data_IF_209477784184
#
_entry.id   IF_209477784184
#
_cell.length_a   1.000
_cell.length_b   1.000
_cell.length_c   1.000
_cell.angle_alpha   90.00
_cell.angle_beta   90.00
_cell.angle_gamma   90.00
#
_symmetry.space_group_name_H-M   'P 1'
#
loop_
_entity.id
_entity.type
_entity.pdbx_description
1 polymer ?
#
# COMPACT_ATOMS: atom_id res chain seq x y z
N UNK A 1 4.00 -7.09 -0.23
CA UNK A 1 4.20 -7.45 0.85
C UNK A 1 4.86 -9.29 0.29
N UNK A 2 5.21 -10.13 1.01
CA UNK A 2 6.07 -11.23 0.81
C UNK A 2 4.73 -12.43 0.99
N UNK A 3 3.92 -12.39 1.22
CA UNK A 3 2.71 -13.00 1.64
C UNK A 3 2.43 -13.82 0.30
N UNK A 4 2.31 -13.35 -0.73
CA UNK A 4 2.00 -14.11 -2.87
C UNK A 4 2.91 -12.95 -3.15
N UNK A 5 4.05 -13.14 -2.90
CA UNK A 5 5.15 -12.15 -4.05
C UNK A 5 5.91 -13.20 -4.99
N UNK A 6 5.56 -14.18 -4.36
CA UNK A 6 6.73 -15.43 -5.74
C UNK A 6 5.21 -16.74 -5.73
N UNK A 7 4.37 -16.67 -5.01
CA UNK A 7 3.88 -17.62 -5.20
C UNK A 7 2.61 -17.92 -6.63
N UNK A 8 2.59 -16.87 -7.28
CA UNK A 8 1.67 -16.68 -8.80
C UNK A 8 2.80 -17.20 -9.61
N UNK A 9 4.07 -17.76 -9.05
CA UNK A 9 4.70 -18.32 -10.29
C UNK A 9 4.67 -19.62 -10.64
N UNK A 10 3.31 -20.38 -9.41
CA UNK A 10 3.80 -21.50 -9.67
C UNK A 10 2.06 -22.27 -9.43
N UNK A 11 1.94 -22.87 -10.62
CA UNK A 11 0.47 -23.71 -10.86
C UNK A 11 0.13 -24.69 -10.08
N UNK A 12 1.21 -24.99 -9.02
CA UNK A 12 0.33 -26.31 -8.07
C UNK A 12 0.35 -25.60 -7.05
N UNK A 13 -0.90 -25.23 -5.99
CA UNK A 13 -1.00 -24.54 -4.43
C UNK A 13 -0.16 -25.01 -3.35
N UNK A 14 0.30 -26.32 -4.02
CA UNK A 14 1.35 -26.90 -2.72
C UNK A 14 2.41 -26.32 -2.80
N UNK A 15 3.12 -26.40 -4.07
CA UNK A 15 4.52 -25.68 -4.07
C UNK A 15 4.32 -24.21 -3.95
N UNK A 16 3.71 -23.72 -4.39
CA UNK A 16 3.00 -22.38 -3.90
C UNK A 16 3.73 -21.70 -2.78
N UNK A 17 2.49 -22.69 -1.93
CA UNK A 17 2.47 -21.88 -0.10
C UNK A 17 3.84 -22.32 0.34
N UNK A 18 4.66 -23.74 -0.28
CA UNK A 18 6.23 -23.70 0.49
C UNK A 18 7.35 -23.07 -0.17
N UNK A 19 6.83 -22.31 -1.41
CA UNK A 19 7.82 -21.59 -1.84
C UNK A 19 7.63 -20.04 -0.95
N UNK A 20 6.20 -19.80 -0.72
CA UNK A 20 5.99 -18.52 -0.38
C UNK A 20 6.34 -18.09 1.41
N UNK A 21 5.74 -19.90 2.03
CA UNK A 21 6.66 -19.59 3.40
C UNK A 21 8.49 -19.80 3.52
N UNK A 22 9.32 -20.27 2.47
CA UNK A 22 9.86 -20.14 2.56
C UNK A 22 10.69 -18.57 2.40
N UNK A 23 10.42 -17.80 1.27
CA UNK A 23 10.60 -16.24 0.64
C UNK A 23 10.05 -15.46 2.00
N UNK A 24 9.12 -16.29 3.01
CA UNK A 24 8.42 -15.02 4.18
C UNK A 24 9.70 -15.14 5.04
N UNK A 25 10.21 -16.12 5.15
CA UNK A 25 10.94 -16.30 6.45
C UNK A 25 12.47 -15.37 5.48
N UNK A 26 12.99 -15.98 4.41
CA UNK A 26 14.06 -14.89 4.04
C UNK A 26 14.01 -13.85 4.02
N UNK A 27 12.80 -13.16 3.45
CA UNK A 27 12.37 -11.75 3.42
C UNK A 27 12.88 -11.05 5.08
N UNK A 28 12.41 -12.34 6.24
CA UNK A 28 12.10 -11.12 7.55
C UNK A 28 13.86 -11.37 7.89
N UNK A 29 14.55 -12.52 7.46
CA UNK A 29 16.25 -12.45 7.83
C UNK A 29 16.74 -11.34 7.10
N UNK A 30 15.92 -11.09 5.89
CA UNK A 30 17.03 -9.70 5.32
C UNK A 30 16.24 -8.40 5.85
N UNK A 31 15.34 -7.96 6.18
CA UNK A 31 14.85 -7.03 7.22
C UNK A 31 15.77 -6.92 8.29
N UNK A 32 16.08 -8.50 9.01
CA UNK A 32 16.93 -7.91 10.35
C UNK A 32 18.20 -7.37 10.08
N UNK A 33 18.84 -7.61 8.69
CA UNK A 33 20.21 -7.45 8.37
C UNK A 33 19.92 -5.82 7.96
N UNK A 34 19.00 -5.46 8.00
CA UNK A 34 19.01 -3.99 7.13
C UNK A 34 19.09 -3.38 8.51
N UNK A 35 18.09 -4.02 9.26
CA UNK A 35 17.76 -2.98 11.20
C UNK A 35 19.55 -3.12 11.42
N UNK A 36 20.50 -4.25 11.38
CA UNK A 36 21.53 -4.35 11.85
C UNK A 36 22.56 -3.42 11.44
N UNK A 37 22.27 -3.21 9.88
CA UNK A 37 23.18 -2.31 9.64
C UNK A 37 23.04 -0.73 9.01
N UNK A 38 21.73 -0.34 9.21
CA UNK A 38 21.50 1.54 9.03
C UNK A 38 20.69 1.58 10.41
N UNK A 39 20.93 2.84 10.84
CA UNK A 39 21.17 3.21 12.12
C UNK A 39 19.40 3.41 12.20
N UNK A 40 18.52 3.07 12.99
CA UNK A 40 16.91 2.93 13.13
C UNK A 40 16.21 4.53 12.96
N UNK A 41 16.62 5.52 12.81
CA UNK A 41 16.35 7.27 12.98
C UNK A 41 16.04 6.93 11.31
N UNK A 42 17.06 6.94 10.18
CA UNK A 42 17.32 6.84 9.25
C UNK A 42 16.61 5.55 8.49
N UNK A 43 16.00 4.50 8.78
CA UNK A 43 15.37 3.12 8.00
C UNK A 43 13.76 3.21 8.51
N UNK A 44 13.05 3.02 7.82
CA UNK A 44 11.73 3.03 7.17
C UNK A 44 11.80 1.42 6.11
N UNK A 45 10.64 0.57 6.70
CA UNK A 45 10.32 -0.34 5.98
C UNK A 45 9.42 -0.26 5.80
N UNK A 46 8.91 -0.04 4.15
CA UNK A 46 7.53 -0.34 3.28
C UNK A 46 7.23 -1.69 2.65
N UNK A 47 5.90 -2.41 3.14
CA UNK A 47 5.44 -3.44 2.83
C UNK A 47 5.00 -3.19 1.55
N UNK A 48 5.20 -3.61 0.65
CA UNK A 48 4.23 -3.61 -0.86
C UNK A 48 3.01 -4.80 -0.75
N UNK A 49 1.79 -4.36 -0.91
CA UNK A 49 0.82 -5.88 -0.94
C UNK A 49 0.04 -5.41 -2.20
N UNK A 50 0.70 -5.47 -3.26
CA UNK A 50 -0.16 -5.51 -4.50
C UNK A 50 -0.70 -6.84 -4.39
N UNK A 51 -0.38 -7.70 -4.68
CA UNK A 51 -1.17 -9.10 -4.76
C UNK A 51 -2.26 -9.24 -3.80
N UNK A 52 -1.89 -8.93 -2.68
CA UNK A 52 -2.74 -9.45 -1.64
C UNK A 52 -4.41 -8.10 -1.61
N UNK A 53 -4.04 -7.57 -2.25
CA UNK A 53 -5.19 -6.37 -2.66
C UNK A 53 -5.81 -6.99 -3.75
N UNK A 54 -4.96 -7.54 -4.84
CA UNK A 54 -5.39 -7.60 -6.00
C UNK A 54 -6.35 -9.60 -5.99
N UNK A 55 -5.73 -10.03 -5.21
CA UNK A 55 -6.25 -11.60 -4.76
C UNK A 55 -7.07 -11.40 -4.41
N UNK A 56 -7.67 -10.06 -3.69
CA UNK A 56 -9.04 -10.28 -2.70
C UNK A 56 -10.10 -10.60 -3.31
N UNK A 57 -10.02 -9.52 -4.62
CA UNK A 57 -10.57 -9.30 -5.75
C UNK A 57 -11.05 -10.41 -6.67
N UNK A 58 -10.92 -11.82 -6.69
CA UNK A 58 -10.48 -13.05 -6.98
C UNK A 58 -10.47 -12.88 -9.10
N UNK A 59 -9.18 -12.38 -9.27
CA UNK A 59 -9.05 -11.21 -10.28
C UNK A 59 -8.44 -12.46 -11.36
N UNK A 60 -7.99 -13.80 -10.14
CA UNK A 60 -7.26 -14.85 -11.03
C UNK A 60 -7.99 -16.03 -10.82
N UNK A 61 -7.68 -16.83 -12.15
CA UNK A 61 -8.40 -18.15 -11.65
C UNK A 61 -7.63 -19.31 -10.81
N UNK A 62 -6.34 -18.69 -10.35
CA UNK A 62 -4.74 -19.43 -10.05
C UNK A 62 -4.69 -18.97 -9.01
N UNK A 63 -5.78 -17.98 -7.78
CA UNK A 63 -5.71 -17.84 -6.54
C UNK A 63 -5.36 -18.49 -5.32
N UNK A 64 -3.89 -18.26 -4.95
CA UNK A 64 -3.64 -19.37 -3.72
C UNK A 64 -4.67 -20.28 -2.85
N UNK A 65 -4.64 -21.18 -3.10
CA UNK A 65 -6.03 -21.89 -2.12
C UNK A 65 -6.50 -21.48 -0.49
N UNK A 66 -7.29 -21.19 -0.34
CA UNK A 66 -7.95 -21.02 1.61
C UNK A 66 -8.20 -19.64 1.30
N UNK A 67 -8.68 -18.76 2.16
CA UNK A 67 -9.34 -17.40 2.51
C UNK A 67 -7.81 -16.30 2.44
N UNK A 68 -8.21 -15.50 1.66
CA UNK A 68 -6.69 -14.34 1.77
C UNK A 68 -6.49 -14.14 2.96
N UNK A 69 -7.78 -13.35 3.54
CA UNK A 69 -7.48 -13.01 4.98
C UNK A 69 -6.59 -14.02 5.97
N UNK A 70 -7.26 -15.78 5.91
CA UNK A 70 -6.27 -16.37 7.13
C UNK A 70 -4.36 -16.51 6.60
N UNK A 71 -4.28 -16.19 5.52
CA UNK A 71 -3.24 -15.97 4.60
C UNK A 71 -1.97 -15.03 5.18
N UNK A 72 -2.82 -13.46 5.05
CA UNK A 72 -2.20 -12.28 5.57
C UNK A 72 -2.06 -12.20 6.87
N UNK A 73 -3.27 -12.83 8.00
CA UNK A 73 -3.01 -13.11 9.46
C UNK A 73 -1.81 -14.17 9.79
N UNK A 74 -1.82 -15.17 9.06
CA UNK A 74 -0.52 -16.03 9.43
C UNK A 74 0.71 -15.15 9.31
N UNK A 75 1.10 -14.85 8.65
CA UNK A 75 2.51 -14.20 7.95
C UNK A 75 2.69 -12.69 8.12
N UNK A 76 1.62 -11.62 8.80
CA UNK A 76 2.08 -10.40 9.24
C UNK A 76 2.93 -10.30 10.54
N UNK A 77 2.32 -11.46 11.43
CA UNK A 77 3.31 -11.28 12.66
C UNK A 77 4.71 -11.87 12.30
N UNK A 78 4.89 -12.48 11.15
CA UNK A 78 6.32 -13.33 10.57
C UNK A 78 7.06 -12.15 10.28
N UNK A 79 6.52 -11.94 9.29
CA UNK A 79 7.78 -10.63 8.67
C UNK A 79 7.69 -9.29 9.70
N UNK A 80 6.85 -8.88 10.41
CA UNK A 80 6.79 -7.87 11.34
C UNK A 80 7.97 -8.15 12.52
N UNK A 81 8.13 -9.36 13.12
CA UNK A 81 9.00 -10.02 14.21
C UNK A 81 10.58 -9.91 13.74
N UNK A 82 10.97 -8.79 14.86
CA UNK A 82 12.50 -8.93 14.90
C UNK A 82 12.83 -7.37 14.08
N UNK A 83 11.86 -6.81 13.73
CA UNK A 83 11.90 -5.14 13.67
C UNK A 83 11.72 -4.52 14.57
N UNK A 84 12.87 -3.90 15.21
CA UNK A 84 12.97 -2.82 16.43
C UNK A 84 12.01 -2.05 16.26
N UNK A 85 11.19 -1.20 17.27
CA UNK A 85 10.43 -0.70 17.91
C UNK A 85 10.54 0.89 17.33
N UNK A 86 11.87 1.15 17.18
CA UNK A 86 12.27 2.67 16.57
C UNK A 86 12.30 2.60 15.26
N UNK A 87 12.26 1.29 14.29
CA UNK A 87 12.33 1.28 13.03
C UNK A 87 10.64 1.73 12.69
N UNK A 88 10.54 3.22 11.55
CA UNK A 88 8.99 3.18 11.08
C UNK A 88 8.70 1.76 9.94
N UNK A 89 7.88 1.42 10.01
CA UNK A 89 6.88 0.76 9.02
C UNK A 89 5.76 0.70 8.60
N UNK A 90 5.49 0.79 7.14
CA UNK A 90 4.64 1.11 6.99
C UNK A 90 3.80 -0.20 5.59
N UNK A 91 2.63 0.27 5.16
CA UNK A 91 2.21 -0.32 4.15
C UNK A 91 1.67 0.56 3.03
N UNK A 92 2.39 -0.20 1.80
CA UNK A 92 1.73 0.16 0.38
C UNK A 92 0.60 -0.35 -0.32
N UNK A 93 -0.89 -0.36 0.06
CA UNK A 93 -1.86 -0.71 -0.65
C UNK A 93 -1.59 -0.22 -2.55
N UNK A 94 -1.70 -1.87 -3.45
CA UNK A 94 -1.80 -1.07 -4.89
C UNK A 94 -2.39 -1.95 -5.92
N UNK A 95 -2.84 -1.81 -6.91
CA UNK A 95 -3.56 -2.92 -7.46
C UNK A 95 -2.74 -2.84 -8.59
N UNK A 96 -1.52 -2.98 -8.84
CA UNK A 96 -0.26 -3.19 -9.81
C UNK A 96 0.12 -1.77 -10.88
N UNK A 97 1.37 -2.12 -10.98
CA UNK A 97 1.85 -0.72 -11.78
C UNK A 97 2.75 -1.57 -12.91
N UNK A 98 2.42 -2.49 -13.59
CA UNK A 98 2.70 -2.64 -14.64
C UNK A 98 2.82 -2.15 -15.91
N UNK A 99 3.80 -1.90 -16.68
CA UNK A 99 3.44 -1.15 -17.91
C UNK A 99 2.50 0.57 -17.48
N UNK A 100 2.68 1.13 -16.37
CA UNK A 100 2.20 1.85 -15.61
C UNK A 100 0.46 1.92 -15.71
N UNK A 101 -0.41 0.96 -15.75
CA UNK A 101 -1.06 0.37 -15.58
C UNK A 101 -1.66 -0.48 -14.29
N UNK A 102 -2.67 -0.62 -14.06
CA UNK A 102 -3.46 -1.13 -12.95
C UNK A 102 -3.93 -2.93 -13.27
N UNK A 103 -3.72 -3.58 -12.82
CA UNK A 103 -3.93 -5.45 -13.12
C UNK A 103 -5.24 -5.33 -12.95
N UNK A 104 -5.85 -4.57 -12.29
CA UNK A 104 -7.90 -3.97 -11.79
C UNK A 104 -7.79 -2.47 -11.13
N UNK A 105 -9.11 -2.49 -12.25
CA UNK A 105 -9.68 -0.83 -11.42
C UNK A 105 -10.31 -1.00 -10.31
N UNK A 106 -10.09 -0.75 -9.14
CA UNK A 106 -10.29 -0.61 -7.66
C UNK A 106 -11.72 -0.29 -8.49
N UNK A 107 -12.96 -0.64 -7.33
CA UNK A 107 -14.41 -0.11 -7.50
C UNK A 107 -14.44 1.25 -6.73
N UNK A 108 -13.72 1.35 -5.42
CA UNK A 108 -13.31 1.88 -3.85
C UNK A 108 -12.98 1.54 -3.22
N UNK A 109 -12.40 2.08 -2.27
CA UNK A 109 -11.18 2.02 -1.47
C UNK A 109 -11.67 1.09 -0.38
N UNK A 110 -12.47 0.10 -0.01
CA UNK A 110 -13.30 -0.66 0.73
C UNK A 110 -11.86 -1.82 1.00
N UNK A 111 -11.28 -2.38 0.05
CA UNK A 111 -10.33 -2.96 0.26
C UNK A 111 -9.54 -2.80 0.50
N UNK A 112 -8.84 -1.64 0.58
CA UNK A 112 -7.27 -0.81 1.14
C UNK A 112 -8.05 -0.50 2.72
N UNK A 113 -9.12 -0.11 2.70
CA UNK A 113 -9.37 0.13 4.54
C UNK A 113 -10.06 -1.11 5.29
N UNK A 114 -10.20 -2.36 5.11
CA UNK A 114 -10.12 -3.91 5.06
C UNK A 114 -8.83 -4.50 5.58
N UNK A 115 -7.56 -4.57 4.73
CA UNK A 115 -6.60 -4.11 4.57
C UNK A 115 -5.83 -3.55 5.73
N UNK A 116 -5.91 -2.01 5.50
CA UNK A 116 -5.65 -1.71 6.60
C UNK A 116 -5.81 -1.95 7.97
N UNK A 117 -6.99 -2.07 7.94
CA UNK A 117 -7.19 -1.81 9.24
C UNK A 117 -6.62 -3.37 9.92
N UNK A 118 -6.67 -4.60 9.51
CA UNK A 118 -6.13 -6.06 9.43
C UNK A 118 -4.95 -5.59 9.77
N UNK A 119 -3.91 -5.21 8.46
CA UNK A 119 -2.39 -5.39 9.37
C UNK A 119 -1.91 -4.31 10.10
N UNK A 120 -3.02 -3.56 10.89
CA UNK A 120 -2.55 -2.33 11.84
C UNK A 120 -3.08 -2.95 12.86
N UNK A 121 -4.07 -3.89 13.04
CA UNK A 121 -4.26 -4.51 14.13
C UNK A 121 -4.00 -5.69 14.58
N UNK A 122 -3.24 -6.48 13.47
CA UNK A 122 -2.73 -7.81 13.89
C UNK A 122 -0.99 -7.77 13.35
N UNK A 123 -0.97 -6.67 13.26
CA UNK A 123 1.17 -7.32 12.92
C UNK A 123 1.81 -7.94 14.23
N UNK A 124 1.15 -7.36 15.33
CA UNK A 124 1.80 -7.42 16.81
C UNK A 124 3.19 -6.31 16.79
N UNK A 125 3.50 -5.12 16.36
CA UNK A 125 3.99 -4.20 16.37
C UNK A 125 2.84 -3.33 15.96
N UNK A 126 3.64 -1.96 15.66
CA UNK A 126 2.75 -0.79 15.72
C UNK A 126 3.49 -0.36 14.21
N UNK A 127 2.30 -0.13 13.51
CA UNK A 127 2.96 0.62 11.72
C UNK A 127 2.02 1.85 11.73
N UNK A 128 3.03 2.38 11.48
CA UNK A 128 3.25 4.28 11.42
C UNK A 128 2.62 4.95 10.13
N UNK A 129 2.61 4.07 9.31
CA UNK A 129 1.61 4.37 7.86
C UNK A 129 0.91 3.45 7.49
N UNK A 130 0.09 3.58 6.25
CA UNK A 130 -0.92 3.28 5.36
C UNK A 130 -0.78 4.24 4.21
N UNK A 131 -0.44 3.41 3.03
CA UNK A 131 -0.61 4.46 1.65
C UNK A 131 -1.56 3.37 0.68
N UNK A 132 -2.79 4.32 0.34
CA UNK A 132 -3.97 3.96 -0.13
C UNK A 132 -3.75 4.10 -1.84
N UNK A 133 -4.16 3.49 -2.85
CA UNK A 133 -3.98 4.16 -4.72
C UNK A 133 -5.18 5.05 -4.58
N UNK A 134 -5.55 5.97 -5.16
CA UNK A 134 -6.62 6.60 -5.54
C UNK A 134 -6.59 6.88 -7.36
N UNK A 135 -7.04 6.22 -8.61
CA UNK A 135 -7.12 6.31 -9.82
C UNK A 135 -7.30 8.02 -10.04
N UNK A 136 -6.76 8.21 -10.97
CA UNK A 136 -6.89 9.80 -11.50
C UNK A 136 -8.28 10.22 -11.55
N UNK A 137 -9.05 9.31 -12.09
CA UNK A 137 -10.26 9.72 -12.42
C UNK A 137 -11.36 9.92 -11.16
N UNK A 138 -10.78 9.41 -9.86
CA UNK A 138 -11.51 8.76 -8.57
C UNK A 138 -11.37 10.49 -8.02
N UNK A 139 -12.61 10.83 -8.76
CA UNK A 139 -12.71 12.40 -7.27
C UNK A 139 -14.24 12.53 -7.00
N UNK A 140 -15.21 11.38 -7.39
CA UNK A 140 -16.47 11.04 -6.83
C UNK A 140 -16.45 10.66 -4.81
N UNK A 141 -17.24 11.20 -4.30
CA UNK A 141 -17.94 10.64 -2.91
C UNK A 141 -17.67 8.93 -2.70
N UNK A 142 -18.39 8.50 -3.71
CA UNK A 142 -18.74 6.86 -2.76
C UNK A 142 -16.77 6.18 -3.20
N UNK A 143 -15.90 6.91 -4.34
CA UNK A 143 -14.58 6.21 -4.00
C UNK A 143 -14.34 6.06 -2.44
N UNK A 144 -14.27 7.40 -2.02
CA UNK A 144 -13.78 7.96 -0.75
C UNK A 144 -14.67 7.14 0.49
N UNK A 145 -15.93 6.57 0.39
CA UNK A 145 -17.11 6.86 1.32
C UNK A 145 -16.26 5.55 2.47
N UNK A 146 -15.62 4.47 2.05
CA UNK A 146 -15.37 3.33 3.19
C UNK A 146 -14.53 4.12 3.94
N UNK A 147 -13.41 4.97 3.43
CA UNK A 147 -12.63 5.62 4.51
C UNK A 147 -13.44 6.29 5.99
N UNK A 148 -14.04 5.84 6.04
CA UNK A 148 -14.93 6.35 7.38
C UNK A 148 -14.96 5.00 8.11
N UNK A 149 -14.82 3.63 7.70
CA UNK A 149 -14.57 2.52 8.30
C UNK A 149 -13.30 2.40 8.85
N UNK A 150 -12.46 2.96 8.59
CA UNK A 150 -11.02 3.38 9.25
C UNK A 150 -10.90 2.33 10.88
N UNK A 151 -10.20 1.93 11.39
CA UNK A 151 -10.37 1.29 12.36
C UNK A 151 -8.55 1.31 13.19
N UNK A 152 -7.87 2.31 12.37
CA UNK A 152 -6.21 2.13 12.66
C UNK A 152 -5.20 3.32 13.87
N UNK A 153 -6.26 3.53 14.98
CA UNK A 153 -6.01 4.29 15.95
C UNK A 153 -5.39 5.42 15.12
N UNK A 154 -3.80 5.87 15.92
CA UNK A 154 -2.96 6.86 15.62
C UNK A 154 -1.93 6.51 14.17
N UNK A 155 -2.32 5.56 13.08
CA UNK A 155 -1.69 5.20 12.14
C UNK A 155 -1.48 6.28 11.08
N UNK A 156 -0.95 7.11 10.47
CA UNK A 156 -0.88 7.69 9.34
C UNK A 156 -1.58 7.20 8.24
N UNK A 157 -2.51 7.89 7.31
CA UNK A 157 -2.53 7.76 5.63
C UNK A 157 -1.83 8.98 4.73
N UNK A 158 -1.67 8.08 3.91
CA UNK A 158 -0.99 8.45 2.94
C UNK A 158 -2.51 8.20 1.28
N UNK A 159 -2.39 9.01 0.75
CA UNK A 159 -3.53 8.88 -0.21
C UNK A 159 -2.48 9.17 -1.72
N UNK A 160 -2.98 8.24 -2.63
CA UNK A 160 -2.15 8.34 -3.46
C UNK A 160 -2.65 8.74 -4.66
N UNK A 161 -3.01 10.17 -4.51
CA UNK A 161 -4.13 11.24 -5.44
C UNK A 161 -3.35 12.07 -6.61
N UNK A 162 -2.26 11.99 -6.00
CA UNK A 162 -1.17 13.10 -6.92
C UNK A 162 -1.11 12.12 -8.64
N UNK A 163 -1.18 12.30 -9.39
CA UNK A 163 -1.20 12.31 -11.04
C UNK A 163 -0.27 14.05 -11.87
N UNK A 164 0.56 13.42 -12.46
CA UNK A 164 1.03 14.05 -13.32
C UNK A 164 0.83 15.09 -14.85
N UNK A 165 -0.26 13.79 -14.85
CA UNK A 165 -1.04 14.19 -16.37
C UNK A 165 -2.17 15.26 -15.94
N UNK A 166 -2.44 15.47 -14.76
CA UNK A 166 -3.62 16.76 -14.23
C UNK A 166 -3.37 17.82 -13.05
N UNK A 167 -1.91 17.45 -12.76
CA UNK A 167 -1.35 18.11 -11.69
C UNK A 167 -1.81 18.37 -10.57
N UNK A 168 -1.44 19.54 -9.84
CA UNK A 168 -2.42 20.28 -8.39
C UNK A 168 -3.21 20.70 -8.55
N UNK A 169 -3.78 21.37 -9.69
CA UNK A 169 -5.72 20.80 -9.96
C UNK A 169 -6.32 19.77 -9.58
N UNK A 170 -5.55 18.38 -9.98
CA UNK A 170 -6.08 17.36 -10.17
C UNK A 170 -6.20 16.65 -8.51
N UNK A 171 -5.23 16.92 -8.03
CA UNK A 171 -4.96 16.88 -7.01
C UNK A 171 -6.12 17.35 -5.65
N UNK A 172 -5.86 18.62 -6.39
CA UNK A 172 -6.95 19.52 -5.11
C UNK A 172 -8.32 18.88 -5.13
N UNK A 173 -8.69 18.45 -6.34
CA UNK A 173 -9.99 18.17 -6.31
C UNK A 173 -10.33 17.03 -5.82
N UNK A 174 -9.31 16.13 -5.74
CA UNK A 174 -9.13 14.61 -5.27
C UNK A 174 -9.37 14.96 -3.68
N UNK A 175 -8.49 15.97 -3.11
CA UNK A 175 -8.00 16.35 -1.73
C UNK A 175 -9.36 16.93 -1.32
N UNK A 176 -10.20 17.69 -1.69
CA UNK A 176 -11.43 18.46 -1.30
C UNK A 176 -12.63 16.96 -1.34
N UNK A 177 -12.74 16.11 -2.08
CA UNK A 177 -13.30 14.93 -1.97
C UNK A 177 -13.07 14.43 -0.61
N UNK A 178 -11.87 13.64 -0.77
CA UNK A 178 -10.97 12.73 0.68
C UNK A 178 -11.40 13.36 1.87
N UNK A 179 -11.14 14.75 2.00
CA UNK A 179 -11.22 15.58 3.16
C UNK A 179 -12.68 15.64 3.98
N UNK A 180 -13.89 15.00 2.93
CA UNK A 180 -15.37 15.18 3.64
C UNK A 180 -15.26 13.67 4.78
N UNK A 181 -14.27 12.82 4.38
CA UNK A 181 -14.46 11.56 4.24
C UNK A 181 -13.10 11.09 5.30
N UNK A 182 -12.06 11.57 5.44
CA UNK A 182 -10.48 11.72 6.31
C UNK A 182 -10.20 12.74 6.15
N UNK A 183 -10.24 13.60 7.59
CA UNK A 183 -10.04 15.22 7.66
C UNK A 183 -8.40 15.36 7.44
N UNK A 184 -7.51 14.11 7.80
CA UNK A 184 -5.89 14.35 7.87
C UNK A 184 -5.46 13.15 7.48
N UNK A 185 -4.55 13.21 6.20
CA UNK A 185 -3.94 12.17 5.08
C UNK A 185 -2.42 13.07 4.57
N UNK A 186 -1.62 12.56 4.75
CA UNK A 186 -0.97 12.85 3.19
C UNK A 186 -0.83 12.59 2.03
N UNK A 187 -0.63 13.72 1.14
CA UNK A 187 -0.43 12.70 -0.28
C UNK A 187 0.45 12.40 -0.82
N UNK A 188 0.69 11.48 -1.71
CA UNK A 188 1.43 10.54 -2.62
C UNK A 188 1.31 10.52 -3.83
N UNK A 189 2.21 9.76 -4.31
CA UNK A 189 1.62 9.46 -6.08
C UNK A 189 0.52 8.10 -6.05
N UNK A 190 0.43 7.39 -6.71
CA UNK A 190 -0.31 6.34 -6.63
C UNK A 190 0.34 4.80 -6.19
N UNK A 191 1.26 4.91 -6.84
CA UNK A 191 2.51 3.93 -7.13
C UNK A 191 3.69 4.58 -6.86
N UNK A 192 4.39 3.73 -7.02
CA UNK A 192 6.27 3.87 -7.35
C UNK A 192 6.56 4.32 -8.61
N UNK A 193 7.04 5.45 -8.96
CA UNK A 193 7.47 5.74 -10.46
C UNK A 193 8.34 5.50 -11.13
N UNK A 194 9.25 4.16 -10.35
CA UNK A 194 10.32 3.63 -11.51
C UNK A 194 9.87 2.74 -12.63
N UNK A 195 8.62 2.98 -13.28
CA UNK A 195 8.29 2.76 -14.70
C UNK A 195 7.78 3.69 -15.27
N UNK A 196 7.26 4.63 -14.67
CA UNK A 196 7.33 6.09 -15.40
C UNK A 196 8.09 6.41 -16.35
N UNK A 197 7.55 6.98 -17.27
CA UNK A 197 9.18 8.34 -18.30
C UNK A 197 9.59 9.03 -17.56
N UNK A 198 10.93 9.03 -17.50
CA UNK A 198 11.87 9.74 -17.30
C UNK A 198 11.35 11.31 -17.44
N UNK A 199 10.94 11.66 -17.89
CA UNK A 199 10.03 13.03 -18.67
C UNK A 199 8.82 13.22 -17.67
N UNK A 200 8.30 12.60 -16.92
CA UNK A 200 7.15 12.88 -16.47
C UNK A 200 7.54 12.76 -15.18
N UNK A 201 8.41 12.64 -14.31
CA UNK A 201 8.85 12.68 -13.25
C UNK A 201 9.29 13.81 -12.54
N UNK A 202 9.36 14.85 -13.09
CA UNK A 202 9.49 16.18 -12.98
C UNK A 202 8.44 17.23 -12.62
N UNK A 203 7.57 16.95 -13.55
CA UNK A 203 6.25 17.57 -13.40
C UNK A 203 5.33 16.33 -12.19
N UNK A 204 5.31 15.28 -11.76
CA UNK A 204 5.04 14.93 -10.50
C UNK A 204 5.34 15.35 -9.36
N UNK A 205 6.84 15.27 -9.44
CA UNK A 205 7.27 15.89 -7.88
C UNK A 205 6.65 17.29 -8.38
N UNK A 206 6.32 17.85 -9.51
CA UNK A 206 5.94 19.67 -8.72
C UNK A 206 4.37 19.12 -8.60
N UNK A 207 3.44 18.64 -9.10
CA UNK A 207 2.53 18.45 -8.61
C UNK A 207 2.14 18.03 -7.35
N UNK A 208 3.06 17.09 -6.58
CA UNK A 208 2.81 16.53 -5.16
C UNK A 208 3.41 17.84 -4.22
N UNK A 209 4.53 18.63 -4.58
CA UNK A 209 4.88 20.20 -3.99
C UNK A 209 3.19 20.76 -4.12
N UNK A 210 2.30 21.08 -4.83
CA UNK A 210 0.73 21.82 -5.07
C UNK A 210 -0.12 20.98 -4.30
N UNK A 211 0.07 19.72 -4.23
CA UNK A 211 -1.06 19.12 -3.64
C UNK A 211 -0.51 19.21 -2.10
N UNK A 212 0.59 19.23 -1.50
CA UNK A 212 1.44 19.96 -0.32
C UNK A 212 0.72 20.81 0.32
N UNK A 213 0.66 21.65 -0.66
CA UNK A 213 0.75 23.04 -0.26
C UNK A 213 -0.74 23.19 -0.18
N UNK A 214 -1.74 22.41 -0.68
CA UNK A 214 -2.85 22.65 -0.94
C UNK A 214 -3.66 22.08 0.65
N UNK A 215 -2.69 20.73 1.12
CA UNK A 215 -2.99 20.16 2.53
C UNK A 215 -2.83 21.25 4.10
N UNK A 216 -1.57 22.45 3.51
CA UNK A 216 -1.25 22.60 4.39
C UNK A 216 -2.10 24.43 4.73
N UNK A 217 -3.24 24.72 3.52
CA UNK A 217 -3.61 26.10 3.94
C UNK A 217 -5.00 25.47 4.67
N UNK A 218 -5.35 26.17 5.46
CA UNK A 218 -6.87 26.27 6.28
C UNK A 218 -7.87 26.64 5.73
#
# INVERSE_FOLDING_TARGET
APQSAVSWWFHDPDDADRVNSTYTLAMADEVRRLCDAIPHDDLTIQWDACWETVVFDQLFDWAPSGDPMERIAMQTPVISMGIPDEVVVGYHFCYGSMHDEHFVEPTDLSRCVELSNFVVNNSGRRIEFVHMPVPIDRDDDAYYAPLRDLRIGGCGVYLGLVHYEDGGEGAKRRIEVAQRYLPHFGVAAECGFGRMDPADVVPLLIAHSEAADSLSTP
#
